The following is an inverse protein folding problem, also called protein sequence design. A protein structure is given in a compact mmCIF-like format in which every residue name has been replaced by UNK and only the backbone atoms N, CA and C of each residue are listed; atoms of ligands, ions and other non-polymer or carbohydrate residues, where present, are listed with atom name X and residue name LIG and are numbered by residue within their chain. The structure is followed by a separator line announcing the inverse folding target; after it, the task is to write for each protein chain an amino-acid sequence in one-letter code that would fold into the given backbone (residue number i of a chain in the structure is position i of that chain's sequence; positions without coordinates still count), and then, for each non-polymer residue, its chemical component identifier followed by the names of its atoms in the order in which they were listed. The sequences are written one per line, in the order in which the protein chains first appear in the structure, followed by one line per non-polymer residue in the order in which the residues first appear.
data_IF_229485354802
#
_entry.id   IF_229485354802
#
_cell.length_a   1.000
_cell.length_b   1.000
_cell.length_c   1.000
_cell.angle_alpha   90.00
_cell.angle_beta   90.00
_cell.angle_gamma   90.00
#
_symmetry.space_group_name_H-M   'P 1'
#
loop_
_entity.id
_entity.type
_entity.pdbx_description
1 polymer ?
#
# COMPACT_ATOMS: atom_id res chain seq x y z
N UNK A 1 9.70 30.74 -11.18
CA UNK A 1 9.41 28.89 -11.80
C UNK A 1 9.12 28.62 -9.82
N UNK A 2 8.04 28.31 -9.74
CA UNK A 2 7.56 27.24 -8.74
C UNK A 2 8.12 25.65 -8.15
N UNK A 3 8.92 26.11 -7.60
CA UNK A 3 9.59 24.26 -7.30
C UNK A 3 7.71 23.47 -7.05
N UNK A 4 8.07 22.50 -7.52
CA UNK A 4 7.28 21.45 -7.32
C UNK A 4 7.53 20.66 -6.48
N UNK A 5 6.18 21.17 -5.55
CA UNK A 5 6.31 20.84 -3.98
C UNK A 5 6.57 18.92 -3.70
N UNK A 6 7.23 18.39 -3.55
CA UNK A 6 7.45 16.97 -4.10
C UNK A 6 6.28 16.67 -2.79
N UNK A 7 5.03 16.32 -3.78
CA UNK A 7 4.12 15.72 -2.80
C UNK A 7 4.50 14.78 -2.33
N UNK A 8 4.10 14.46 -1.03
CA UNK A 8 4.26 13.02 -0.39
C UNK A 8 3.92 11.95 -0.98
N UNK A 9 4.70 10.31 -0.80
CA UNK A 9 4.16 9.60 -1.33
C UNK A 9 2.56 9.07 -0.27
N UNK A 10 1.47 8.69 -0.66
CA UNK A 10 0.21 8.54 -0.36
C UNK A 10 0.69 7.41 0.25
N UNK A 11 0.31 6.91 1.72
CA UNK A 11 0.58 5.86 2.28
C UNK A 11 -0.42 5.39 2.82
N UNK A 12 -0.49 4.09 3.15
CA UNK A 12 -1.22 3.03 3.47
C UNK A 12 -2.46 3.02 4.16
N UNK A 13 -2.48 3.70 5.19
CA UNK A 13 -3.80 4.60 6.03
C UNK A 13 -4.36 5.28 5.11
N UNK A 14 -3.76 6.43 4.71
CA UNK A 14 -4.27 7.24 3.72
C UNK A 14 -5.28 6.45 2.66
N UNK A 15 -4.65 5.34 2.15
CA UNK A 15 -5.65 4.63 1.37
C UNK A 15 -6.68 3.64 1.85
N UNK A 16 -6.34 3.71 2.78
CA UNK A 16 -7.43 3.06 3.65
C UNK A 16 -8.44 4.27 4.15
N UNK A 17 -8.05 5.23 4.72
CA UNK A 17 -8.97 6.21 4.72
C UNK A 17 -9.45 6.75 3.45
N UNK A 18 -9.20 6.81 2.34
CA UNK A 18 -9.77 6.92 1.61
C UNK A 18 -10.84 5.91 0.92
N UNK A 19 -10.90 4.70 1.43
CA UNK A 19 -11.88 3.58 0.74
C UNK A 19 -12.68 4.01 1.59
N UNK A 20 -12.66 3.93 2.89
CA UNK A 20 -13.89 4.44 4.35
C UNK A 20 -14.39 5.41 3.84
N UNK A 21 -13.75 6.53 3.27
CA UNK A 21 -14.63 7.36 2.49
C UNK A 21 -15.51 7.23 1.21
N UNK A 22 -15.08 6.85 1.00
CA UNK A 22 -15.64 6.37 -0.67
C UNK A 22 -16.93 5.51 -0.02
N UNK A 23 -16.54 4.03 0.68
CA UNK A 23 -17.66 3.54 1.21
C UNK A 23 -18.95 4.00 1.84
N UNK A 24 -18.77 5.02 2.62
CA UNK A 24 -19.89 5.92 3.55
C UNK A 24 -20.45 6.81 2.18
N UNK A 25 -20.07 7.03 1.08
CA UNK A 25 -20.22 8.20 0.09
C UNK A 25 -21.66 7.31 -0.70
N UNK A 26 -20.79 6.21 -0.87
CA UNK A 26 -21.77 4.61 -1.75
C UNK A 26 -22.86 4.06 -1.08
N UNK A 27 -22.78 4.03 0.41
CA UNK A 27 -23.83 3.93 1.04
C UNK A 27 -24.92 5.17 1.36
N UNK A 28 -24.31 6.46 1.15
CA UNK A 28 -25.04 7.65 1.86
C UNK A 28 -26.10 7.55 -0.14
N UNK A 29 -25.27 7.94 -1.05
CA UNK A 29 -25.81 8.33 -2.29
C UNK A 29 -25.59 7.32 -3.29
N UNK A 30 -26.52 5.84 -2.88
CA UNK A 30 -26.55 4.70 -3.78
C UNK A 30 -26.76 4.55 -5.10
N UNK A 31 -27.67 5.40 -5.58
CA UNK A 31 -27.50 6.36 -6.92
C UNK A 31 -26.41 6.74 -7.60
N UNK A 32 -25.68 7.17 -7.23
CA UNK A 32 -24.52 8.07 -7.55
C UNK A 32 -23.01 6.68 -7.19
N UNK A 33 -23.49 5.45 -6.37
CA UNK A 33 -22.36 4.40 -6.31
C UNK A 33 -21.78 3.88 -7.50
N UNK A 34 -22.46 3.67 -8.68
CA UNK A 34 -21.97 3.50 -9.70
C UNK A 34 -20.60 4.61 -10.12
N UNK A 35 -20.85 5.96 -9.89
CA UNK A 35 -19.79 6.50 -10.06
C UNK A 35 -18.63 6.89 -9.45
N UNK A 36 -18.56 6.36 -8.30
CA UNK A 36 -18.00 6.17 -7.10
C UNK A 36 -16.49 4.55 -7.52
N UNK A 37 -17.01 3.75 -8.18
CA UNK A 37 -16.80 2.39 -8.65
C UNK A 37 -15.41 2.47 -8.98
N UNK A 38 -15.15 3.68 -9.59
CA UNK A 38 -14.00 3.84 -10.37
C UNK A 38 -12.91 3.98 -9.23
N UNK A 39 -12.76 4.61 -8.20
CA UNK A 39 -12.37 5.70 -7.10
C UNK A 39 -11.76 4.41 -6.82
N UNK A 40 -13.03 3.70 -6.11
CA UNK A 40 -13.02 2.75 -4.89
C UNK A 40 -11.69 1.67 -5.90
N UNK A 41 -11.97 1.20 -6.99
CA UNK A 41 -11.10 0.17 -8.30
C UNK A 41 -9.68 0.55 -7.84
N UNK A 42 -9.26 1.73 -8.24
CA UNK A 42 -8.10 2.46 -8.33
C UNK A 42 -7.74 2.82 -6.69
N UNK A 43 -8.63 2.88 -5.65
CA UNK A 43 -7.77 2.56 -4.28
C UNK A 43 -7.45 1.37 -3.57
N UNK A 44 -8.48 0.40 -4.29
CA UNK A 44 -7.94 -1.04 -3.94
C UNK A 44 -6.70 -1.35 -4.54
N UNK A 45 -6.38 -1.30 -5.60
CA UNK A 45 -5.32 -1.67 -6.86
C UNK A 45 -4.31 -0.76 -6.01
N UNK A 46 -4.06 0.51 -5.72
CA UNK A 46 -3.01 0.68 -5.02
C UNK A 46 -2.83 0.49 -3.31
N UNK A 47 -3.38 -0.15 -2.65
CA UNK A 47 -3.58 -0.68 -1.63
C UNK A 47 -2.81 -2.00 -1.77
N UNK A 48 -2.93 -2.95 -2.52
CA UNK A 48 -2.80 -4.08 -2.95
C UNK A 48 -1.33 -4.00 -3.28
N UNK A 49 -0.80 -3.11 -4.22
CA UNK A 49 0.42 -2.85 -4.71
C UNK A 49 1.39 -2.30 -3.52
N UNK A 50 1.07 -2.26 -2.33
CA UNK A 50 1.71 -1.67 -1.16
C UNK A 50 1.99 -2.72 -0.14
N UNK A 51 0.80 -3.41 -0.33
CA UNK A 51 0.96 -4.41 0.66
C UNK A 51 1.75 -5.85 0.07
N UNK A 52 2.44 -5.74 -1.52
CA UNK A 52 2.72 -6.87 -1.71
C UNK A 52 4.26 -6.22 -2.06
N UNK A 53 4.49 -5.35 -2.13
CA UNK A 53 6.11 -4.19 -2.13
C UNK A 53 6.27 -4.17 -0.61
N UNK A 54 5.80 -4.07 0.03
CA UNK A 54 5.81 -4.54 2.14
C UNK A 54 6.59 -5.62 1.96
N UNK A 55 5.30 -6.59 1.71
CA UNK A 55 5.82 -8.40 1.92
C UNK A 55 7.28 -8.45 1.18
N UNK A 56 7.64 -8.77 -0.33
CA UNK A 56 8.97 -8.39 -0.99
C UNK A 56 9.71 -8.15 0.05
N UNK A 57 9.75 -7.05 0.49
CA UNK A 57 10.63 -6.25 1.25
C UNK A 57 11.30 -6.84 2.63
N UNK A 58 9.75 -7.37 3.09
CA UNK A 58 10.35 -7.77 4.39
C UNK A 58 10.48 -9.35 4.21
N UNK A 59 10.54 -10.21 2.89
CA UNK A 59 10.72 -11.61 2.90
C UNK A 59 12.20 -11.27 2.41
N UNK A 60 12.82 -10.21 1.56
CA UNK A 60 14.31 -9.47 1.26
C UNK A 60 15.15 -9.69 2.55
N UNK A 61 14.41 -9.34 3.35
CA UNK A 61 15.50 -8.28 4.55
C UNK A 61 15.57 -9.93 5.74
N UNK A 62 14.27 -10.65 5.31
CA UNK A 62 14.32 -11.86 6.03
C UNK A 62 15.17 -13.01 5.64
N UNK A 63 15.10 -12.73 4.61
CA UNK A 63 16.27 -13.69 3.90
C UNK A 63 18.02 -13.18 3.90
N UNK A 64 18.19 -11.79 4.30
CA UNK A 64 19.81 -11.19 4.51
C UNK A 64 19.61 -11.52 5.86
N UNK A 65 18.64 -11.45 7.15
CA UNK A 65 19.04 -11.85 8.46
C UNK A 65 19.78 -12.90 8.32
N UNK A 66 18.67 -14.24 7.53
CA UNK A 66 18.97 -15.68 7.75
C UNK A 66 20.38 -15.68 7.47
N UNK A 67 21.26 -14.92 6.13
CA UNK A 67 22.45 -15.04 6.17
C UNK A 67 23.45 -15.07 6.31
N UNK A 68 23.61 -14.24 7.57
CA UNK A 68 24.76 -14.22 8.17
C UNK A 68 24.95 -15.08 9.42
N UNK A 69 23.20 -15.70 9.52
CA UNK A 69 23.85 -17.16 10.80
C UNK A 69 24.01 -18.43 9.82
N UNK A 70 24.22 -18.73 8.24
CA UNK A 70 24.57 -19.82 7.52
C UNK A 70 26.01 -19.42 7.55
N UNK A 71 26.74 -17.95 7.43
CA UNK A 71 28.66 -18.25 7.29
C UNK A 71 28.77 -18.53 9.23
N UNK A 72 27.92 -18.17 9.91
CA UNK A 72 28.34 -18.48 11.45
C UNK A 72 28.74 -19.64 11.75
N UNK A 73 27.75 -20.42 10.87
CA UNK A 73 27.68 -22.58 11.76
C UNK A 73 28.16 -22.96 10.70
N UNK A 74 29.29 -22.18 9.58
CA UNK A 74 30.04 -23.00 8.81
C UNK A 74 31.49 -23.08 9.33
N UNK A 75 31.63 -22.18 10.17
CA UNK A 75 32.88 -22.13 11.05
C UNK A 75 33.07 -22.56 12.08
N UNK A 76 32.59 -23.49 12.40
CA UNK A 76 32.99 -24.22 13.85
C UNK A 76 32.95 -25.62 13.36
#
# INVERSE_FOLDING_TARGET
MSRSAKRKPVTLDEIEAGLDLIARLMEKFPREAELLTPHWRALVFQRDKRIEAATILAAAKERLTRSPDRTARQSS
#
